data_IF_572218857594
#
_entry.id   IF_572218857594
#
_cell.length_a   1.000
_cell.length_b   1.000
_cell.length_c   1.000
_cell.angle_alpha   90.00
_cell.angle_beta   90.00
_cell.angle_gamma   90.00
#
_symmetry.space_group_name_H-M   'P 1'
#
loop_
_entity.id
_entity.type
_entity.pdbx_description
1 polymer ?
#
# COMPACT_ATOMS: atom_id res chain seq x y z
N UNK A 1 -22.14 -13.16 22.44
CA UNK A 1 -20.86 -12.75 22.53
C UNK A 1 -20.58 -13.28 21.02
N UNK A 2 -20.60 -12.08 20.26
CA UNK A 2 -20.07 -12.74 18.59
C UNK A 2 -18.57 -13.13 18.89
N UNK A 3 -18.66 -13.99 18.12
CA UNK A 3 -17.37 -15.10 17.81
C UNK A 3 -16.15 -13.69 16.83
N UNK A 4 -15.75 -13.31 17.86
CA UNK A 4 -14.13 -12.57 17.09
C UNK A 4 -13.22 -13.69 16.45
N UNK A 5 -14.25 -14.10 14.72
CA UNK A 5 -13.10 -14.69 14.03
C UNK A 5 -12.09 -13.71 13.83
N UNK A 6 -10.72 -14.16 14.27
CA UNK A 6 -9.57 -13.02 13.94
C UNK A 6 -9.22 -13.76 12.62
N UNK A 7 -9.63 -13.07 11.35
CA UNK A 7 -9.25 -13.07 10.00
C UNK A 7 -7.65 -13.83 9.89
N UNK A 8 -7.15 -14.99 9.49
CA UNK A 8 -6.07 -15.30 8.92
C UNK A 8 -5.30 -14.68 8.91
N UNK A 9 -3.93 -14.37 9.03
CA UNK A 9 -3.18 -13.25 8.66
C UNK A 9 -2.96 -13.36 7.17
N UNK A 10 -3.04 -12.27 6.29
CA UNK A 10 -2.92 -12.04 4.99
C UNK A 10 -1.69 -13.21 4.44
N UNK A 11 -1.74 -13.97 3.54
CA UNK A 11 -0.91 -14.22 3.02
C UNK A 11 0.48 -13.09 2.49
N UNK A 12 1.61 -13.86 2.98
CA UNK A 12 2.91 -12.60 3.02
C UNK A 12 3.28 -12.13 1.38
N UNK A 13 3.02 -10.84 1.06
CA UNK A 13 3.38 -10.88 0.26
C UNK A 13 4.99 -10.63 -0.76
N UNK A 14 4.59 -11.33 -1.56
CA UNK A 14 6.27 -11.69 -2.50
C UNK A 14 6.97 -10.16 -2.87
N UNK A 15 8.10 -10.15 -2.79
CA UNK A 15 8.57 -9.19 -3.24
C UNK A 15 8.67 -8.83 -4.63
N UNK A 16 8.17 -9.62 -5.70
CA UNK A 16 7.46 -9.72 -6.70
C UNK A 16 6.64 -9.13 -6.95
N UNK A 17 5.65 -9.37 -5.93
CA UNK A 17 4.21 -8.65 -5.78
C UNK A 17 3.93 -7.14 -5.91
N UNK A 18 5.36 -6.59 -4.39
CA UNK A 18 5.52 -5.47 -4.25
C UNK A 18 6.28 -4.35 -5.34
N UNK A 19 6.95 -5.50 -6.12
CA UNK A 19 7.40 -4.69 -7.23
C UNK A 19 6.38 -4.44 -8.37
N UNK A 20 5.49 -5.55 -8.37
CA UNK A 20 4.63 -5.54 -10.14
C UNK A 20 3.69 -4.43 -9.82
N UNK A 21 3.22 -4.22 -8.10
CA UNK A 21 2.16 -3.43 -7.78
C UNK A 21 2.81 -1.91 -7.87
N UNK A 22 4.11 -1.01 -7.40
CA UNK A 22 4.58 -0.32 -7.91
C UNK A 22 4.96 0.54 -9.28
N UNK A 23 5.51 -0.56 -10.08
CA UNK A 23 5.59 -0.71 -11.09
C UNK A 23 4.42 -0.01 -12.12
N UNK A 24 3.14 -0.79 -11.22
CA UNK A 24 2.05 -0.32 -12.05
C UNK A 24 1.28 1.22 -11.32
N UNK A 25 1.69 1.48 -10.38
CA UNK A 25 1.58 2.79 -9.99
C UNK A 25 1.71 3.59 -10.25
N UNK A 26 3.22 3.54 -10.59
CA UNK A 26 4.63 4.57 -10.77
C UNK A 26 4.22 4.61 -12.70
N UNK A 27 3.97 4.12 -13.39
CA UNK A 27 3.26 4.43 -14.74
C UNK A 27 1.93 4.54 -14.68
N UNK A 28 0.88 4.55 -13.77
CA UNK A 28 0.16 4.99 -13.67
C UNK A 28 0.42 6.60 -13.48
N UNK A 29 0.86 6.93 -12.15
CA UNK A 29 1.74 8.41 -11.76
C UNK A 29 2.01 9.34 -12.97
N UNK A 30 3.24 8.55 -13.91
CA UNK A 30 3.78 8.83 -15.38
C UNK A 30 2.79 9.37 -16.67
N UNK A 31 1.62 8.87 -16.01
CA UNK A 31 0.74 8.98 -17.53
C UNK A 31 1.30 8.09 -18.27
N UNK A 32 2.58 6.78 -18.18
CA UNK A 32 2.25 5.81 -18.92
C UNK A 32 1.74 4.78 -19.04
N UNK A 33 0.94 4.64 -19.75
CA UNK A 33 -0.29 3.73 -20.31
C UNK A 33 0.14 2.71 -20.81
N UNK A 34 0.95 2.87 -21.42
CA UNK A 34 1.78 1.87 -22.40
C UNK A 34 2.33 0.61 -20.98
N UNK A 35 3.53 1.23 -20.49
CA UNK A 35 3.66 0.85 -19.00
C UNK A 35 2.90 0.07 -18.13
N UNK A 36 2.04 0.75 -18.14
CA UNK A 36 0.85 0.74 -17.02
C UNK A 36 -0.18 -1.17 -17.77
N UNK A 37 -0.49 -1.12 -18.91
CA UNK A 37 -0.92 -1.89 -19.64
C UNK A 37 0.12 -3.38 -19.48
N UNK A 38 1.12 -3.48 -19.69
CA UNK A 38 2.43 -4.39 -19.49
C UNK A 38 2.59 -5.17 -18.46
N UNK A 39 2.75 -4.09 -17.38
CA UNK A 39 2.60 -4.90 -15.66
C UNK A 39 1.26 -5.47 -15.66
N UNK A 40 -0.06 -4.67 -16.18
CA UNK A 40 -1.60 -5.43 -16.06
C UNK A 40 -1.82 -6.38 -17.16
N UNK A 41 -0.75 -6.80 -18.23
CA UNK A 41 -0.53 -8.28 -18.39
C UNK A 41 -0.17 -9.65 -17.61
N UNK A 42 1.22 -9.11 -16.81
CA UNK A 42 1.56 -9.80 -16.11
C UNK A 42 1.41 -10.90 -15.09
N UNK A 43 0.79 -10.08 -13.92
CA UNK A 43 -0.55 -10.77 -12.82
C UNK A 43 -1.21 -11.13 -13.66
N UNK A 44 -1.91 -12.43 -12.81
CA UNK A 44 -3.49 -12.73 -13.34
C UNK A 44 -4.50 -10.88 -12.65
N UNK A 45 -5.70 -11.12 -13.66
CA UNK A 45 -6.74 -10.40 -13.60
C UNK A 45 -7.21 -10.03 -12.84
N UNK A 46 -7.80 -10.97 -11.93
CA UNK A 46 -8.35 -11.44 -10.60
C UNK A 46 -7.59 -11.05 -9.57
N UNK A 47 -6.61 -11.06 -9.28
CA UNK A 47 -5.88 -10.79 -8.10
C UNK A 47 -5.10 -9.49 -8.12
N UNK A 48 -5.19 -8.74 -8.95
CA UNK A 48 -4.21 -7.43 -9.00
C UNK A 48 -5.14 -6.57 -8.32
N UNK A 49 -6.58 -6.18 -8.00
CA UNK A 49 -7.68 -5.23 -7.07
C UNK A 49 -7.01 -5.67 -6.03
N UNK A 50 -6.88 -7.10 -5.64
CA UNK A 50 -6.67 -7.72 -4.37
C UNK A 50 -5.19 -7.22 -3.68
N UNK A 51 -4.32 -7.51 -4.99
CA UNK A 51 -2.97 -7.39 -4.56
C UNK A 51 -2.70 -5.62 -4.57
N UNK A 52 -3.13 -4.90 -5.18
CA UNK A 52 -3.11 -3.52 -4.89
C UNK A 52 -3.44 -2.85 -3.69
N UNK A 53 -4.83 -3.96 -2.88
CA UNK A 53 -5.59 -3.59 -2.04
C UNK A 53 -4.24 -4.02 -0.70
N UNK A 54 -3.86 -5.11 -0.60
CA UNK A 54 -2.96 -5.96 0.15
C UNK A 54 -1.55 -4.94 0.47
N UNK A 55 -0.80 -4.03 -1.04
CA UNK A 55 0.22 -3.72 -0.86
C UNK A 55 -0.34 -2.17 -0.11
N UNK A 56 -1.47 -1.21 -0.59
CA UNK A 56 -2.08 -0.52 0.16
C UNK A 56 -1.96 -0.69 1.68
N UNK A 57 -2.31 -1.57 1.86
CA UNK A 57 -2.98 -1.72 3.25
C UNK A 57 -1.54 -2.07 4.13
N UNK A 58 -0.80 -2.49 3.52
CA UNK A 58 1.01 -3.29 4.15
C UNK A 58 1.68 -1.88 3.90
N UNK A 59 1.60 -0.90 3.28
CA UNK A 59 2.41 0.25 3.11
C UNK A 59 1.81 1.71 3.64
N UNK A 60 0.43 1.48 3.66
CA UNK A 60 0.00 3.25 4.00
C UNK A 60 -0.32 2.79 5.59
N UNK A 61 -0.38 1.38 6.25
CA UNK A 61 -0.28 1.47 7.58
C UNK A 61 0.98 1.78 8.38
N UNK A 62 1.66 1.17 8.03
CA UNK A 62 2.95 1.78 8.80
C UNK A 62 3.37 2.82 8.91
N UNK A 63 3.47 3.45 7.25
CA UNK A 63 4.07 4.24 7.02
C UNK A 63 3.45 6.04 7.16
N UNK A 64 1.68 5.68 7.82
CA UNK A 64 1.06 6.34 8.39
C UNK A 64 1.03 6.48 9.92
N UNK A 65 1.50 4.91 10.63
CA UNK A 65 1.39 4.96 11.40
C UNK A 65 2.57 5.92 12.52
N UNK A 66 1.92 5.91 13.84
CA UNK A 66 2.71 6.87 14.53
C UNK A 66 3.66 6.28 14.92
N UNK A 67 4.94 6.62 14.65
CA UNK A 67 6.23 5.92 15.25
C UNK A 67 6.56 6.68 16.69
N UNK A 68 6.59 5.23 17.41
CA UNK A 68 6.63 5.14 18.59
C UNK A 68 7.72 5.49 19.28
N UNK A 69 8.91 5.08 18.49
CA UNK A 69 10.34 4.73 18.73
C UNK A 69 10.99 5.95 17.92
N UNK A 70 10.11 7.99 17.26
CA UNK A 70 11.07 8.79 17.34
C UNK A 70 11.21 9.56 18.82
N UNK A 71 12.39 10.16 18.46
CA UNK A 71 13.01 10.86 19.67
C UNK A 71 12.17 12.41 19.94
N UNK A 72 11.14 12.73 18.85
CA UNK A 72 10.49 13.98 19.02
C UNK A 72 9.22 13.66 19.81
N UNK A 73 8.68 12.23 19.75
CA UNK A 73 7.30 11.77 20.01
C UNK A 73 6.64 11.86 18.97
N UNK A 74 5.51 11.13 19.31
CA UNK A 74 3.79 11.60 18.12
C UNK A 74 3.66 13.28 17.90
N UNK A 75 3.59 13.52 16.87
CA UNK A 75 2.67 14.62 17.12
C UNK A 75 1.71 14.53 16.39
N UNK A 76 0.44 15.39 16.34
CA UNK A 76 -0.87 15.79 16.05
C UNK A 76 -1.13 15.45 14.76
N UNK A 77 0.34 15.52 13.75
CA UNK A 77 0.32 15.34 12.33
C UNK A 77 0.26 14.14 11.64
N UNK A 78 1.03 13.35 13.03
CA UNK A 78 1.07 11.85 12.53
C UNK A 78 0.47 11.03 13.05
N UNK A 79 -0.61 11.53 14.29
CA UNK A 79 -2.12 10.82 14.39
C UNK A 79 -2.90 10.98 12.75
N UNK A 80 -3.03 12.13 12.94
CA UNK A 80 -3.86 12.51 11.81
C UNK A 80 -3.44 11.79 10.27
N UNK A 81 -2.34 11.39 9.76
CA UNK A 81 -2.09 10.51 8.97
C UNK A 81 -2.34 9.41 8.94
N UNK A 82 -1.72 8.57 10.00
CA UNK A 82 -2.61 7.58 10.36
C UNK A 82 -4.07 7.05 10.61
N UNK A 83 -4.61 8.40 11.01
CA UNK A 83 -6.35 7.94 10.90
C UNK A 83 -6.97 8.21 9.46
N UNK A 84 -6.03 9.26 8.60
CA UNK A 84 -6.31 9.24 7.19
C UNK A 84 -5.98 8.03 6.45
N UNK A 85 -5.12 7.28 6.72
CA UNK A 85 -4.18 6.07 6.05
C UNK A 85 -5.94 4.70 6.53
N UNK A 86 -5.93 4.84 7.34
CA UNK A 86 -7.19 3.71 8.00
C UNK A 86 -8.36 4.08 7.30
N UNK A 87 -8.88 5.03 7.34
CA UNK A 87 -10.01 5.62 6.64
C UNK A 87 -10.21 5.25 5.18
N UNK A 88 -9.15 5.35 4.67
CA UNK A 88 -8.79 5.09 2.89
C UNK A 88 -8.95 3.87 2.59
N UNK A 89 -8.31 2.69 3.07
CA UNK A 89 -8.58 1.77 3.22
C UNK A 89 -9.58 0.99 3.74
N UNK A 90 -10.58 1.67 5.18
CA UNK A 90 -11.67 1.16 4.88
C UNK A 90 -12.28 1.64 3.98
N UNK A 91 -12.37 2.97 3.10
CA UNK A 91 -13.21 3.33 2.07
C UNK A 91 -12.44 2.23 1.10
N UNK A 92 -11.11 1.47 0.53
CA UNK A 92 -11.24 0.52 -0.39
C UNK A 92 -11.36 -0.77 -0.20
N UNK A 93 -11.81 -1.13 0.94
CA UNK A 93 -12.26 -2.51 1.75
C UNK A 93 -13.78 -2.87 1.56
N UNK A 94 -14.52 -1.36 2.00
CA UNK A 94 -15.96 -1.42 2.03
C UNK A 94 -16.35 -1.42 0.41
N UNK A 95 -16.67 -2.85 0.27
CA UNK A 95 -17.42 -3.05 -1.40
C UNK A 95 -18.53 -3.04 -1.11
N UNK A 96 -19.37 -1.67 -1.03
CA UNK A 96 -20.67 -1.33 -0.83
C UNK A 96 -20.94 -0.40 -1.54
N UNK A 97 -19.61 0.88 -2.39
CA UNK A 97 -20.56 1.46 -2.95
C UNK A 97 -19.76 1.89 -4.50
N UNK A 98 -18.84 1.45 -4.95
CA UNK A 98 -18.04 1.29 -6.02
C UNK A 98 -17.25 0.03 -6.27
N UNK A 99 -17.28 -0.69 -7.22
CA UNK A 99 -16.20 -1.63 -7.61
C UNK A 99 -15.06 -1.47 -7.81
N UNK A 100 -13.81 -1.57 -7.07
CA UNK A 100 -13.03 -0.55 -7.13
C UNK A 100 -11.66 -1.45 -8.29
N UNK A 101 -11.77 -0.48 -9.37
CA UNK A 101 -11.14 -1.13 -10.51
C UNK A 101 -9.43 -1.04 -9.72
N UNK A 102 -8.48 -1.76 -10.31
CA UNK A 102 -7.41 -1.48 -10.07
C UNK A 102 -6.63 -0.21 -10.30
N UNK A 103 -7.07 0.23 -11.46
CA UNK A 103 -6.64 1.75 -11.73
C UNK A 103 -7.41 2.83 -10.97
N UNK A 104 -8.28 2.37 -10.90
CA UNK A 104 -9.36 3.16 -9.24
C UNK A 104 -7.89 3.24 -7.99
N UNK A 105 -7.81 2.06 -7.53
CA UNK A 105 -6.50 1.96 -6.46
C UNK A 105 -5.79 2.49 -6.53
N UNK A 106 -4.60 2.38 -7.30
CA UNK A 106 -3.56 2.94 -7.93
C UNK A 106 -3.69 4.45 -7.87
N UNK A 107 -5.16 4.97 -8.47
CA UNK A 107 -5.22 6.44 -8.75
C UNK A 107 -5.60 6.88 -7.05
N UNK A 108 -6.23 6.58 -6.10
CA UNK A 108 -6.40 6.73 -4.39
C UNK A 108 -5.11 6.87 -4.09
N UNK A 109 -4.01 5.20 -4.41
CA UNK A 109 -2.94 5.96 -2.99
C UNK A 109 -2.03 6.70 -3.84
N UNK A 110 -2.15 6.94 -5.49
CA UNK A 110 -1.23 8.52 -5.76
C UNK A 110 -1.87 9.65 -5.07
N UNK A 111 -2.93 9.68 -5.18
CA UNK A 111 -3.42 11.31 -4.27
C UNK A 111 -3.58 10.89 -3.12
N UNK A 112 -3.33 10.23 -2.38
CA UNK A 112 -2.60 9.88 -1.19
C UNK A 112 -1.54 10.49 -0.72
N UNK A 113 -0.53 9.81 -1.40
CA UNK A 113 0.51 10.20 -1.79
C UNK A 113 0.93 11.94 -1.85
N UNK A 114 0.02 12.54 -3.16
CA UNK A 114 0.30 13.55 -3.21
C UNK A 114 -0.45 14.73 -2.63
N UNK A 115 -1.56 14.18 -1.60
CA UNK A 115 -2.33 15.55 -0.92
C UNK A 115 -1.55 15.11 0.45
N UNK A 116 -1.47 14.12 1.35
CA UNK A 116 -1.26 14.17 2.27
C UNK A 116 0.46 13.58 2.92
N UNK A 117 1.13 12.69 1.96
CA UNK A 117 2.31 12.22 2.42
C UNK A 117 3.24 12.97 1.99
N UNK A 118 3.02 14.13 0.67
CA UNK A 118 3.89 15.08 -0.37
C UNK A 118 4.29 15.95 0.96
N UNK A 119 5.26 16.27 1.53
CA UNK A 119 5.24 17.80 1.79
C UNK A 119 5.24 19.02 0.82
N UNK A 120 5.05 20.36 1.18
CA UNK A 120 4.79 21.43 0.04
C UNK A 120 5.56 21.61 -1.26
N UNK A 121 6.54 20.37 -1.12
CA UNK A 121 7.49 20.76 -2.45
C UNK A 121 8.32 19.40 -2.75
N UNK A 122 7.42 17.67 -1.95
CA UNK A 122 7.84 16.80 -2.32
C UNK A 122 7.76 16.58 -3.79
N UNK A 123 8.00 15.36 -4.00
CA UNK A 123 7.64 14.38 -5.63
C UNK A 123 7.11 13.32 -4.85
N UNK A 124 6.10 13.05 -5.72
CA UNK A 124 5.04 11.90 -5.84
C UNK A 124 5.54 11.06 -5.95
N UNK A 125 6.79 10.87 -6.84
CA UNK A 125 7.35 9.77 -7.25
C UNK A 125 8.63 9.23 -5.83
N UNK A 126 9.16 10.47 -5.27
CA UNK A 126 10.28 9.90 -4.09
C UNK A 126 9.22 9.28 -3.14
N UNK A 127 7.92 10.16 -3.01
CA UNK A 127 7.57 9.10 -1.99
C UNK A 127 7.36 8.10 -2.66
N UNK A 128 6.45 7.38 -3.27
CA UNK A 128 6.23 6.28 -3.77
C UNK A 128 7.16 5.35 -4.23
N UNK A 129 8.60 5.29 -4.22
CA UNK A 129 10.25 4.80 -4.13
C UNK A 129 10.10 4.56 -2.66
N UNK A 130 10.04 5.58 -1.52
CA UNK A 130 9.64 5.31 -0.01
C UNK A 130 8.85 4.11 0.08
N UNK A 131 7.67 3.89 -0.13
CA UNK A 131 6.54 3.50 0.25
C UNK A 131 6.88 2.15 -0.26
N UNK A 132 8.02 2.09 -1.83
CA UNK A 132 8.17 0.56 -2.18
C UNK A 132 8.86 -0.20 -1.36
N UNK A 133 10.30 0.49 -1.25
CA UNK A 133 11.27 0.16 -0.27
C UNK A 133 10.85 -0.35 1.61
N UNK A 134 10.12 0.61 2.15
CA UNK A 134 9.48 -0.22 2.81
C UNK A 134 8.43 -1.28 2.66
N UNK A 135 7.99 -1.30 1.49
CA UNK A 135 6.99 -2.85 1.62
C UNK A 135 7.57 -4.01 1.01
N UNK A 136 8.94 -3.65 0.10
CA UNK A 136 10.27 -4.43 0.37
C UNK A 136 10.87 -5.44 1.14
N UNK A 137 11.21 -4.61 2.82
CA UNK A 137 11.65 -4.56 3.69
C UNK A 137 10.70 -5.60 4.46
N UNK A 138 9.44 -5.76 4.67
CA UNK A 138 8.76 -6.08 5.29
C UNK A 138 8.29 -7.56 4.82
N UNK A 139 8.16 -7.56 2.83
CA UNK A 139 8.22 -8.84 2.37
C UNK A 139 9.17 -9.91 2.86
N UNK A 140 10.55 -9.20 2.24
CA UNK A 140 11.95 -9.56 2.93
C UNK A 140 11.66 -10.25 4.04
N UNK A 141 11.43 -9.58 5.47
CA UNK A 141 11.31 -9.94 6.64
C UNK A 141 10.12 -11.50 6.83
N UNK A 142 9.09 -11.24 6.39
CA UNK A 142 7.88 -12.19 6.39
C UNK A 142 8.66 -13.54 5.80
N UNK A 143 9.61 -13.25 4.34
CA UNK A 143 9.72 -14.73 3.83
C UNK A 143 11.27 -15.00 4.46
N UNK A 144 12.04 -14.11 5.19
CA UNK A 144 12.70 -14.88 6.09
C UNK A 144 12.71 -15.82 7.39
N UNK A 145 11.50 -14.87 8.21
CA UNK A 145 10.72 -15.75 9.23
C UNK A 145 10.61 -17.58 9.01
N UNK A 146 9.32 -17.25 7.73
CA UNK A 146 8.94 -18.84 7.14
C UNK A 146 9.78 -19.89 7.22
N UNK A 147 11.39 -19.53 6.87
CA UNK A 147 12.02 -19.86 6.66
C UNK A 147 13.08 -20.48 7.91
N UNK A 148 12.85 -19.84 8.65
CA UNK A 148 13.46 -20.01 10.35
C UNK A 148 12.12 -21.30 11.07
N UNK A 149 11.37 -21.43 10.88
CA UNK A 149 10.20 -22.02 11.39
C UNK A 149 9.79 -23.27 11.12
N UNK A 150 10.80 -23.87 9.93
CA UNK A 150 10.59 -25.07 8.62
C UNK A 150 11.90 -26.07 9.03
#
# INVERSE_FOLDING_TARGET
MPENTVAAPPTPMTPDDIVDAFAYIGALQADDIDTACEVARLSDGESKPRMLLDVAERVIIPVTAVDEDCDEGPCAHSFLAAALGRLLLEVLSVDRCCPVSPVGIAQYVIRFAEEILTEERGDVADVLRRLEAAGMEQAMEAHSVDRTTA
#
